data_IF_125769637024
#
_entry.id   IF_125769637024
#
_cell.length_a   1.000
_cell.length_b   1.000
_cell.length_c   1.000
_cell.angle_alpha   90.00
_cell.angle_beta   90.00
_cell.angle_gamma   90.00
#
_symmetry.space_group_name_H-M   'P 1'
#
loop_
_entity.id
_entity.type
_entity.pdbx_description
1 polymer ?
#
# COMPACT_ATOMS: atom_id res chain seq x y z
N UNK A 1 1.63 6.91 -15.35
CA UNK A 1 0.31 7.44 -15.02
C UNK A 1 -0.04 8.39 -13.32
N UNK A 2 -0.46 9.51 -13.47
CA UNK A 2 -0.57 9.47 -12.10
C UNK A 2 -1.99 9.44 -11.71
N UNK A 3 -1.76 8.68 -10.51
CA UNK A 3 -3.14 7.98 -9.64
C UNK A 3 -3.78 9.15 -9.36
N UNK A 4 -5.38 8.72 -9.13
CA UNK A 4 -6.39 9.80 -8.87
C UNK A 4 -6.86 9.17 -7.29
N UNK A 5 -7.67 10.17 -6.56
CA UNK A 5 -8.11 9.49 -5.45
C UNK A 5 -8.76 8.17 -5.09
N UNK A 6 -9.79 8.48 -6.37
CA UNK A 6 -10.48 7.36 -6.61
C UNK A 6 -9.97 5.49 -6.52
N UNK A 7 -8.53 5.70 -7.46
CA UNK A 7 -7.23 3.96 -7.26
C UNK A 7 -6.59 4.12 -6.16
N UNK A 8 -6.90 5.19 -5.60
CA UNK A 8 -6.03 4.85 -3.96
C UNK A 8 -7.34 4.18 -3.68
N UNK A 9 -8.08 5.15 -3.24
CA UNK A 9 -9.13 4.54 -2.41
C UNK A 9 -9.29 3.31 -2.48
N UNK A 10 -9.74 2.63 -3.98
CA UNK A 10 -10.03 1.14 -4.85
C UNK A 10 -8.21 0.56 -4.16
N UNK A 11 -7.01 1.09 -4.07
CA UNK A 11 -5.94 0.32 -3.60
C UNK A 11 -6.37 0.12 -1.98
N UNK A 12 -6.66 1.00 -0.99
CA UNK A 12 -7.03 0.69 0.52
C UNK A 12 -8.06 -0.23 0.38
N UNK A 13 -9.23 -0.76 -0.57
CA UNK A 13 -10.39 -1.66 -0.26
C UNK A 13 -9.51 -2.77 -0.56
N UNK A 14 -8.72 -2.77 -1.59
CA UNK A 14 -7.94 -4.40 -1.80
C UNK A 14 -7.08 -4.82 -0.11
N UNK A 15 -6.17 -3.54 -0.12
CA UNK A 15 -5.54 -3.69 1.28
C UNK A 15 -6.26 -4.56 2.51
N UNK A 16 -7.27 -3.75 2.63
CA UNK A 16 -8.55 -4.17 3.97
C UNK A 16 -9.08 -5.51 3.91
N UNK A 17 -9.28 -5.89 2.21
CA UNK A 17 -9.59 -7.97 2.22
C UNK A 17 -8.62 -8.08 2.54
N UNK A 18 -7.43 -7.71 2.42
CA UNK A 18 -5.77 -8.59 2.76
C UNK A 18 -5.88 -9.06 4.26
N UNK A 19 -5.71 -7.58 4.92
CA UNK A 19 -5.87 -7.98 5.90
C UNK A 19 -7.34 -8.43 7.00
N UNK A 20 -8.32 -8.53 5.99
CA UNK A 20 -9.54 -9.09 7.28
C UNK A 20 -9.36 -10.51 7.21
N UNK A 21 -8.41 -11.09 5.76
CA UNK A 21 -8.08 -12.36 5.51
C UNK A 21 -6.73 -12.79 6.32
N UNK A 22 -6.68 -12.01 7.29
CA UNK A 22 -5.62 -12.22 8.10
C UNK A 22 -4.16 -12.33 7.00
N UNK A 23 -3.87 -12.21 6.36
CA UNK A 23 -2.60 -11.94 5.15
C UNK A 23 -1.93 -11.11 6.12
N UNK A 24 -0.67 -11.05 5.52
CA UNK A 24 0.53 -10.15 6.44
C UNK A 24 1.97 -10.26 5.45
N UNK A 25 2.21 -9.00 4.95
CA UNK A 25 3.65 -9.22 4.79
C UNK A 25 4.57 -8.92 5.63
N UNK A 26 6.08 -9.02 5.93
CA UNK A 26 6.89 -7.64 6.87
C UNK A 26 6.98 -6.75 6.37
N UNK A 27 7.02 -5.81 7.42
CA UNK A 27 7.64 -4.46 6.90
C UNK A 27 8.59 -4.12 5.82
N UNK A 28 9.65 -4.89 6.08
CA UNK A 28 11.12 -4.48 4.99
C UNK A 28 10.77 -5.10 3.95
N UNK A 29 10.19 -5.97 3.93
CA UNK A 29 9.54 -6.89 2.22
C UNK A 29 8.86 -5.77 2.01
N UNK A 30 7.86 -5.07 2.16
CA UNK A 30 7.07 -4.37 2.27
C UNK A 30 7.74 -2.75 1.57
N UNK A 31 8.33 -2.26 2.55
CA UNK A 31 9.65 -1.64 1.86
C UNK A 31 10.05 -1.41 0.47
N UNK A 32 10.76 -2.70 0.61
CA UNK A 32 11.49 -3.10 -0.52
C UNK A 32 10.33 -3.36 -2.11
N UNK A 33 9.17 -3.46 -2.32
CA UNK A 33 8.76 -3.58 -2.94
C UNK A 33 8.23 -2.51 -2.99
N UNK A 34 7.68 -1.58 -2.36
CA UNK A 34 7.43 0.15 -2.37
C UNK A 34 8.58 0.64 -3.33
N UNK A 35 9.80 0.79 -2.73
CA UNK A 35 10.90 1.04 -3.52
C UNK A 35 11.57 0.59 -5.08
N UNK A 36 11.14 -0.74 -4.99
CA UNK A 36 11.51 -1.46 -6.47
C UNK A 36 10.04 -1.18 -7.45
N UNK A 37 9.29 -0.31 -6.78
CA UNK A 37 8.09 0.48 -7.80
C UNK A 37 7.45 -0.89 -7.74
N UNK A 38 7.49 -2.43 -7.66
CA UNK A 38 6.42 -3.97 -7.61
C UNK A 38 5.64 -4.00 -6.46
N UNK A 39 5.53 -2.96 -5.79
CA UNK A 39 4.25 -3.41 -4.39
C UNK A 39 2.76 -3.95 -5.58
N UNK A 40 2.15 -3.48 -6.57
CA UNK A 40 1.07 -3.36 -6.93
C UNK A 40 1.31 -4.92 -8.20
N UNK A 41 2.27 -5.09 -8.57
CA UNK A 41 2.85 -5.79 -9.26
C UNK A 41 2.76 -7.32 -8.53
N UNK A 42 3.06 -6.98 -7.62
CA UNK A 42 3.27 -8.27 -6.43
C UNK A 42 2.01 -8.53 -6.09
N UNK A 43 1.18 -7.78 -5.79
CA UNK A 43 0.03 -7.88 -5.28
C UNK A 43 -0.83 -8.34 -6.02
N UNK A 44 -0.70 -7.77 -6.65
CA UNK A 44 -1.82 -8.81 -8.18
C UNK A 44 -1.39 -9.95 -8.66
N UNK A 45 -0.33 -10.43 -8.76
CA UNK A 45 0.65 -11.90 -8.97
C UNK A 45 -0.04 -12.26 -8.03
N UNK A 46 0.29 -12.04 -6.46
CA UNK A 46 0.03 -12.98 -5.77
C UNK A 46 -1.75 -13.40 -4.89
N UNK A 47 -2.62 -12.36 -5.09
CA UNK A 47 -3.76 -12.37 -4.65
C UNK A 47 -5.03 -11.62 -6.03
N UNK A 48 -4.55 -11.72 -6.72
CA UNK A 48 -5.82 -11.56 -8.10
C UNK A 48 -6.84 -12.48 -8.01
N UNK A 49 -6.58 -13.50 -7.94
CA UNK A 49 -7.24 -14.83 -7.94
C UNK A 49 -8.12 -15.01 -6.78
N UNK A 50 -7.57 -14.53 -5.34
CA UNK A 50 -8.13 -14.98 -4.43
C UNK A 50 -9.08 -14.06 -3.30
N UNK A 51 -8.68 -12.22 -3.66
CA UNK A 51 -9.13 -11.65 -2.60
C UNK A 51 -9.28 -10.25 -3.62
N UNK A 52 -8.68 -9.99 -4.09
CA UNK A 52 -9.19 -8.47 -5.17
C UNK A 52 -8.25 -8.29 -6.10
N UNK A 53 -8.91 -8.06 -7.29
CA UNK A 53 -8.29 -7.47 -8.81
C UNK A 53 -7.44 -6.22 -8.62
N UNK A 54 -6.31 -6.09 -8.48
CA UNK A 54 -5.12 -5.42 -8.72
C UNK A 54 -4.93 -4.65 -9.96
N UNK A 55 -5.53 -5.40 -11.27
CA UNK A 55 -5.00 -5.23 -12.47
C UNK A 55 -5.26 -3.90 -12.97
N UNK A 56 -6.33 -3.13 -12.46
CA UNK A 56 -6.38 -1.58 -13.05
C UNK A 56 -5.40 -0.45 -12.45
N UNK A 57 -4.53 -1.09 -11.36
CA UNK A 57 -3.55 -0.37 -10.47
C UNK A 57 -2.34 -0.47 -10.94
N UNK A 58 -2.24 -1.57 -12.38
CA UNK A 58 -0.70 -1.54 -12.62
C UNK A 58 -0.23 -0.48 -13.69
N UNK A 59 -1.26 0.19 -13.48
CA UNK A 59 -0.86 1.16 -14.58
C UNK A 59 -0.40 2.45 -14.23
N UNK A 60 -0.50 2.83 -12.37
CA UNK A 60 -0.29 3.75 -11.48
C UNK A 60 0.40 3.05 -10.69
N UNK A 61 1.20 2.00 -10.76
CA UNK A 61 2.24 1.25 -9.94
C UNK A 61 3.54 2.48 -9.60
N UNK A 62 4.34 2.69 -10.59
CA UNK A 62 5.02 3.65 -10.38
C UNK A 62 5.07 5.33 -9.55
N UNK A 63 3.73 5.57 -10.06
CA UNK A 63 3.44 7.02 -9.19
C UNK A 63 2.83 6.56 -7.64
N UNK A 64 2.16 5.73 -7.45
CA UNK A 64 1.53 5.16 -5.95
C UNK A 64 2.83 4.89 -5.32
N UNK A 65 3.96 4.25 -6.28
CA UNK A 65 5.22 3.76 -5.19
C UNK A 65 5.75 5.18 -4.77
N UNK A 66 6.15 6.41 -5.64
CA UNK A 66 6.47 7.47 -5.71
C UNK A 66 6.00 8.37 -4.21
N UNK A 67 4.39 8.53 -4.70
CA UNK A 67 3.78 8.98 -3.29
C UNK A 67 3.45 7.59 -1.65
N UNK A 68 3.67 6.80 -1.96
CA UNK A 68 3.79 6.09 -0.68
C UNK A 68 5.56 6.51 -0.09
N UNK A 69 6.33 6.61 -0.99
CA UNK A 69 7.45 6.91 -0.56
C UNK A 69 7.90 8.47 0.13
N UNK A 70 6.96 9.25 -0.40
CA UNK A 70 7.01 10.05 0.72
C UNK A 70 6.97 10.11 2.05
N UNK A 71 5.98 9.38 2.59
CA UNK A 71 6.02 8.60 3.70
C UNK A 71 6.97 7.91 4.24
N UNK A 72 8.35 7.91 3.71
CA UNK A 72 9.38 6.72 4.05
C UNK A 72 9.57 7.52 5.73
N UNK A 73 9.86 8.39 5.65
CA UNK A 73 10.49 8.47 7.16
C UNK A 73 9.19 7.98 8.64
N UNK A 74 7.77 7.55 8.39
CA UNK A 74 7.41 7.06 9.10
C UNK A 74 7.27 5.29 8.69
N UNK A 75 7.58 5.22 7.11
CA UNK A 75 7.95 3.87 7.35
C UNK A 75 9.20 2.79 7.86
N UNK A 76 10.54 3.39 8.15
CA UNK A 76 11.50 3.42 8.08
C UNK A 76 11.90 3.11 9.60
N UNK A 77 11.54 3.99 10.26
CA UNK A 77 11.14 4.46 11.81
C UNK A 77 10.04 3.97 12.72
N UNK A 78 10.29 3.47 14.05
CA UNK A 78 8.99 2.95 14.46
C UNK A 78 7.93 3.38 14.81
N UNK A 79 7.15 2.28 13.89
CA UNK A 79 6.17 2.28 13.05
C UNK A 79 5.06 1.69 14.00
N UNK A 80 5.24 1.05 15.51
CA UNK A 80 4.38 1.10 16.55
C UNK A 80 4.32 2.05 17.27
N UNK A 81 5.16 3.22 17.32
CA UNK A 81 4.68 4.63 17.54
C UNK A 81 3.89 5.51 16.94
N UNK A 82 4.00 4.82 15.41
CA UNK A 82 3.54 6.01 14.18
C UNK A 82 2.12 5.50 13.79
N UNK A 83 1.52 3.94 14.15
CA UNK A 83 0.30 3.95 13.55
C UNK A 83 0.11 2.21 14.71
N UNK A 84 0.60 2.62 15.97
CA UNK A 84 0.21 1.40 16.58
C UNK A 84 0.63 -0.03 16.43
N UNK A 85 1.43 -0.42 15.04
CA UNK A 85 1.82 -1.28 14.52
C UNK A 85 2.79 -1.88 14.61
N UNK A 86 2.98 -3.34 15.04
CA UNK A 86 4.50 -3.51 15.16
C UNK A 86 5.39 -4.55 13.89
N UNK A 87 4.20 -5.57 12.92
CA UNK A 87 4.60 -6.39 12.44
C UNK A 87 3.85 -6.61 11.51
N UNK A 88 2.89 -5.69 11.15
CA UNK A 88 1.93 -6.20 10.06
C UNK A 88 2.25 -4.82 8.85
N UNK A 89 2.80 -5.23 7.90
CA UNK A 89 3.25 -3.98 6.72
C UNK A 89 2.06 -3.62 6.02
N UNK A 90 0.91 -4.80 5.55
CA UNK A 90 -0.59 -4.41 5.02
C UNK A 90 -0.98 -3.41 6.03
N UNK A 91 -0.96 -3.75 7.17
CA UNK A 91 -1.96 -2.05 8.31
C UNK A 91 -1.24 -0.93 7.96
N UNK A 92 0.34 -1.16 8.03
CA UNK A 92 1.41 0.27 7.92
C UNK A 92 0.89 0.81 6.39
N UNK A 93 0.76 -0.01 5.50
CA UNK A 93 0.80 0.57 3.90
C UNK A 93 -0.51 0.94 4.02
N UNK A 94 -1.86 -0.01 4.42
CA UNK A 94 -3.14 0.99 4.30
C UNK A 94 -3.10 2.33 5.16
N UNK A 95 -2.49 2.28 6.29
CA UNK A 95 -2.60 3.68 6.99
C UNK A 95 -1.81 4.75 6.47
N UNK A 96 -0.84 4.71 5.44
CA UNK A 96 -0.08 5.56 4.22
C UNK A 96 -1.34 5.76 3.35
N UNK A 97 -1.57 4.86 3.18
CA UNK A 97 -2.67 5.03 1.65
C UNK A 97 -3.86 5.60 2.11
N UNK A 98 -4.34 5.44 3.39
CA UNK A 98 -5.43 6.35 3.86
C UNK A 98 -4.72 8.04 4.04
N UNK A 99 -3.77 8.03 5.13
CA UNK A 99 -3.17 9.93 4.27
C UNK A 99 -3.25 9.85 3.19
N UNK A 100 -2.61 8.94 2.21
CA UNK A 100 -2.36 10.07 0.71
C UNK A 100 -3.73 10.03 0.08
N UNK A 101 -4.85 9.59 0.81
CA UNK A 101 -6.23 9.98 0.04
C UNK A 101 -6.65 11.05 1.29
N UNK A 102 -6.42 11.29 2.12
CA UNK A 102 -6.98 12.54 2.67
C UNK A 102 -5.83 14.12 2.18
N UNK A 103 -4.48 13.62 1.68
CA UNK A 103 -4.17 14.59 1.36
C UNK A 103 -4.19 15.15 -0.19
N UNK A 104 -5.06 14.45 -0.52
CA UNK A 104 -5.49 14.08 -2.20
C UNK A 104 -6.19 15.85 -2.31
N UNK A 105 -5.51 16.81 -2.65
CA UNK A 105 -6.03 18.18 -2.90
C UNK A 105 -6.23 18.11 -4.29
N UNK A 106 -7.69 18.66 -4.76
CA UNK A 106 -8.06 18.22 -6.01
C UNK A 106 -7.77 19.27 -7.03
#
# INVERSE_FOLDING_TARGET
MKINKHMIAFFIYGLNTLIDNGENINKTDMLKLIESKDIISYLNRTFKLKYWDFTVLIKYEDDLSDRLMEYYPYLSNDSYSKFGVENNGYIILNSIATGLLLDFND
#
